data_IF_019048447573
#
_entry.id   IF_019048447573
#
_cell.length_a   1.000
_cell.length_b   1.000
_cell.length_c   1.000
_cell.angle_alpha   90.00
_cell.angle_beta   90.00
_cell.angle_gamma   90.00
#
_symmetry.space_group_name_H-M   'P 1'
#
loop_
_entity.id
_entity.type
_entity.pdbx_description
1 polymer ?
#
# COMPACT_ATOMS: atom_id res chain seq x y z
N UNK A 1 -39.05 31.99 -4.09
CA UNK A 1 -38.46 31.70 -5.35
C UNK A 1 -37.18 31.91 -4.17
N UNK A 2 -35.93 30.56 -4.46
CA UNK A 2 -34.54 30.73 -4.35
C UNK A 2 -33.86 31.70 -5.22
N UNK A 3 -33.03 32.14 -4.48
CA UNK A 3 -31.75 31.57 -5.00
C UNK A 3 -30.69 32.31 -3.79
N UNK A 4 -29.68 31.03 -3.23
CA UNK A 4 -28.95 30.91 -2.34
C UNK A 4 -27.81 31.28 -3.72
N UNK A 5 -26.21 31.91 -3.37
CA UNK A 5 -25.38 31.94 -3.06
C UNK A 5 -24.33 31.60 -2.09
N UNK A 6 -23.99 30.78 -1.52
CA UNK A 6 -22.80 30.67 -0.37
C UNK A 6 -21.42 31.45 -1.60
N UNK A 7 -21.53 32.10 -1.00
CA UNK A 7 -19.41 32.32 -1.82
C UNK A 7 -18.54 32.25 -0.69
N UNK A 8 -18.89 30.32 -0.98
CA UNK A 8 -17.41 29.85 -0.14
C UNK A 8 -16.32 29.93 -1.22
N UNK A 9 -15.68 31.45 -1.44
CA UNK A 9 -14.09 31.73 -1.86
C UNK A 9 -13.37 30.62 -2.33
N UNK A 10 -12.95 29.82 -3.66
CA UNK A 10 -12.24 29.10 -4.26
C UNK A 10 -10.85 29.85 -3.58
N UNK A 11 -10.14 29.06 -2.74
CA UNK A 11 -8.56 29.61 -2.79
C UNK A 11 -7.86 28.54 -3.10
N UNK A 12 -7.95 28.80 -4.32
CA UNK A 12 -6.88 28.01 -5.64
C UNK A 12 -5.32 28.14 -4.69
N UNK A 13 -4.46 28.36 -4.09
CA UNK A 13 -3.37 28.51 -3.90
C UNK A 13 -2.53 27.35 -4.34
N UNK A 14 -2.22 27.74 -5.66
CA UNK A 14 -1.24 27.29 -7.14
C UNK A 14 -0.09 27.60 -6.21
N UNK A 15 1.06 27.09 -5.71
CA UNK A 15 2.07 27.48 -5.36
C UNK A 15 2.95 26.21 -6.74
N UNK A 16 3.08 26.63 -7.35
CA UNK A 16 4.07 26.04 -8.82
C UNK A 16 5.64 26.77 -8.15
N UNK A 17 5.98 25.84 -6.74
CA UNK A 17 7.55 26.20 -6.87
C UNK A 17 8.38 25.36 -7.63
N UNK A 18 9.01 25.88 -8.80
CA UNK A 18 10.11 25.63 -9.11
C UNK A 18 11.25 25.50 -8.03
N UNK A 19 11.49 24.47 -7.42
CA UNK A 19 12.59 24.14 -6.76
C UNK A 19 13.67 23.78 -7.68
N UNK A 20 14.80 25.11 -7.54
CA UNK A 20 15.76 25.20 -8.31
C UNK A 20 16.82 23.54 -7.57
N UNK A 21 16.49 22.77 -8.20
CA UNK A 21 17.35 21.29 -7.81
C UNK A 21 16.71 20.23 -8.96
N UNK A 22 17.40 20.35 -9.95
CA UNK A 22 17.65 19.25 -10.77
C UNK A 22 16.34 18.68 -11.73
N UNK A 23 15.80 20.23 -12.15
CA UNK A 23 14.31 20.24 -13.25
C UNK A 23 13.30 19.23 -12.17
N UNK A 24 13.04 19.55 -10.67
CA UNK A 24 11.95 19.20 -10.13
C UNK A 24 10.37 19.75 -10.69
N UNK A 25 9.27 19.18 -10.61
CA UNK A 25 8.07 19.37 -10.68
C UNK A 25 7.74 19.31 -9.47
N UNK A 26 7.13 20.32 -8.97
CA UNK A 26 6.02 19.86 -7.86
C UNK A 26 4.30 21.17 -7.71
N UNK A 27 3.36 20.11 -7.84
CA UNK A 27 1.84 20.99 -8.25
C UNK A 27 1.12 20.67 -6.76
N UNK A 28 0.68 21.40 -6.38
CA UNK A 28 -0.34 21.83 -5.14
C UNK A 28 -1.74 22.26 -5.22
N UNK A 29 -2.78 21.73 -5.77
CA UNK A 29 -4.26 22.10 -5.62
C UNK A 29 -4.97 21.38 -4.31
N UNK A 30 -5.85 22.64 -3.78
CA UNK A 30 -5.97 22.36 -2.50
C UNK A 30 -7.72 23.54 -3.12
N UNK A 31 -8.85 22.44 -2.66
CA UNK A 31 -10.24 22.94 -2.45
C UNK A 31 -10.95 23.14 -1.68
N UNK A 32 -11.26 23.75 -0.88
CA UNK A 32 -12.10 23.80 0.42
C UNK A 32 -11.02 24.57 1.95
N UNK A 33 -11.73 24.00 3.04
CA UNK A 33 -10.99 24.71 4.65
C UNK A 33 -10.00 23.77 4.88
N UNK A 34 -8.52 24.46 5.62
CA UNK A 34 -8.04 24.30 6.45
C UNK A 34 -6.92 22.67 5.82
N UNK A 35 -6.68 22.68 4.62
CA UNK A 35 -6.08 21.78 4.44
C UNK A 35 -4.51 21.79 4.79
N UNK A 36 -3.64 21.16 4.68
CA UNK A 36 -1.91 21.05 5.00
C UNK A 36 -1.72 20.49 3.86
N UNK A 37 -0.62 21.03 2.91
CA UNK A 37 0.29 19.87 1.95
C UNK A 37 1.75 20.07 2.51
N UNK A 38 2.71 19.49 1.80
CA UNK A 38 3.93 20.10 2.36
C UNK A 38 4.45 19.02 0.74
N UNK A 39 5.39 19.75 0.76
CA UNK A 39 6.50 19.01 -0.68
C UNK A 39 7.81 19.39 -0.57
N UNK A 40 8.34 18.25 -0.23
CA UNK A 40 10.12 18.65 -0.05
C UNK A 40 10.81 18.39 -1.19
N UNK A 41 11.29 18.67 -2.43
CA UNK A 41 12.29 18.50 -3.36
C UNK A 41 13.42 19.30 -3.40
N UNK A 42 13.72 19.71 -1.92
CA UNK A 42 14.83 20.54 -1.99
C UNK A 42 16.39 20.07 -1.85
N UNK A 43 16.58 18.49 -1.97
CA UNK A 43 17.75 17.83 -2.11
C UNK A 43 18.52 18.41 -3.39
N UNK A 44 19.90 18.86 -3.72
CA UNK A 44 20.82 18.78 -4.36
C UNK A 44 20.84 18.02 -5.29
N UNK A 45 20.59 16.71 -4.95
CA UNK A 45 20.82 15.25 -6.11
C UNK A 45 19.39 14.83 -6.26
N UNK A 46 18.32 15.43 -5.81
CA UNK A 46 17.25 15.00 -6.71
C UNK A 46 16.81 15.70 -7.79
N UNK A 47 16.73 14.81 -8.70
CA UNK A 47 16.29 15.77 -10.10
C UNK A 47 14.99 14.46 -10.93
N UNK A 48 14.61 15.76 -11.86
CA UNK A 48 13.49 15.60 -13.12
C UNK A 48 11.92 14.61 -12.13
N UNK A 49 12.19 14.82 -10.60
CA UNK A 49 10.89 14.17 -10.39
C UNK A 49 9.85 14.83 -10.42
N UNK A 50 8.52 14.57 -10.15
CA UNK A 50 7.18 15.08 -10.15
C UNK A 50 6.44 14.55 -9.05
N UNK A 51 6.23 15.74 -8.34
CA UNK A 51 4.93 15.58 -6.86
C UNK A 51 3.49 16.36 -7.65
N UNK A 52 2.50 15.89 -7.40
CA UNK A 52 1.51 16.43 -7.33
C UNK A 52 0.26 15.70 -5.98
N UNK A 53 0.32 17.38 -5.25
CA UNK A 53 -1.24 17.26 -4.15
C UNK A 53 -2.11 17.36 -4.50
N UNK A 54 -3.68 16.89 -4.82
CA UNK A 54 -4.78 17.35 -4.76
C UNK A 54 -5.76 17.12 -3.43
N UNK A 55 -6.12 18.07 -2.93
CA UNK A 55 -7.00 17.76 -1.84
C UNK A 55 -8.20 18.80 -2.23
N UNK A 56 -9.70 17.81 -1.88
CA UNK A 56 -10.98 18.51 -2.24
C UNK A 56 -11.39 17.83 -0.90
N UNK A 57 -12.37 18.96 -0.25
CA UNK A 57 -12.87 19.19 1.37
C UNK A 57 -12.35 19.92 2.00
N UNK A 58 -12.30 19.13 3.78
CA UNK A 58 -11.77 19.52 4.80
C UNK A 58 -10.53 19.31 5.71
N UNK A 59 -10.06 19.83 5.48
CA UNK A 59 -9.14 19.54 7.08
C UNK A 59 -8.33 18.55 6.60
N UNK A 60 -7.47 18.07 5.09
CA UNK A 60 -6.85 17.22 4.91
C UNK A 60 -5.19 17.79 5.14
N UNK A 61 -4.42 16.21 5.54
CA UNK A 61 -3.03 16.85 5.52
C UNK A 61 -2.32 15.96 4.53
N UNK A 62 -1.49 16.41 3.81
CA UNK A 62 -0.28 15.46 3.30
C UNK A 62 0.92 16.11 2.96
N UNK A 63 2.05 15.43 2.77
CA UNK A 63 3.52 15.22 3.21
C UNK A 63 3.96 14.19 2.09
N UNK A 64 4.74 15.17 0.82
CA UNK A 64 5.30 14.17 -0.01
C UNK A 64 6.88 14.50 0.36
N UNK A 65 7.78 13.91 0.31
CA UNK A 65 9.27 13.89 0.84
C UNK A 65 10.06 13.32 -0.92
N UNK A 66 10.61 13.82 -1.69
CA UNK A 66 11.64 13.16 -2.64
C UNK A 66 12.67 13.79 -2.28
N UNK A 67 13.57 13.05 -1.49
CA UNK A 67 14.97 13.49 -0.97
C UNK A 67 16.44 12.89 -1.97
N UNK A 68 16.88 12.10 -1.35
CA UNK A 68 18.83 12.57 -1.71
C UNK A 68 18.68 11.10 -3.02
N UNK A 69 19.28 11.59 -3.93
CA UNK A 69 19.75 11.06 -4.62
C UNK A 69 18.37 10.08 -5.69
N UNK A 70 17.40 11.04 -5.94
CA UNK A 70 15.95 10.57 -6.23
C UNK A 70 16.30 10.74 -8.08
N UNK A 71 15.75 10.11 -8.89
CA UNK A 71 15.72 10.48 -10.30
C UNK A 71 14.23 9.90 -11.16
N UNK A 72 13.77 10.71 -11.96
CA UNK A 72 12.64 10.40 -12.70
C UNK A 72 11.11 10.00 -11.63
N UNK A 73 11.03 10.57 -10.21
CA UNK A 73 9.91 9.63 -9.46
C UNK A 73 8.98 10.20 -10.02
N UNK A 74 7.49 9.94 -9.62
CA UNK A 74 6.57 10.24 -9.85
C UNK A 74 5.83 9.85 -8.37
N UNK A 75 5.50 11.39 -7.51
CA UNK A 75 4.46 10.98 -6.01
C UNK A 75 2.89 11.39 -6.22
N UNK A 76 1.96 10.93 -6.33
CA UNK A 76 0.67 11.37 -6.15
C UNK A 76 -0.02 11.43 -5.01
N UNK A 77 -0.77 12.33 -4.37
CA UNK A 77 -1.75 12.56 -3.16
C UNK A 77 -2.95 12.54 -3.86
N UNK A 78 -3.85 12.48 -3.56
CA UNK A 78 -4.99 12.82 -3.87
C UNK A 78 -6.05 12.32 -2.54
N UNK A 79 -6.49 13.42 -2.08
CA UNK A 79 -7.78 13.24 -0.97
C UNK A 79 -8.65 13.98 -1.15
N UNK A 80 -10.16 13.16 -0.93
CA UNK A 80 -11.13 13.64 -1.01
C UNK A 80 -12.03 13.47 -0.20
N UNK A 81 -12.79 14.41 0.81
CA UNK A 81 -13.76 14.24 1.93
C UNK A 81 -13.37 14.98 2.99
N UNK A 82 -13.30 14.19 4.28
CA UNK A 82 -12.89 15.17 5.47
C UNK A 82 -11.43 14.80 6.48
N UNK A 83 -10.42 15.39 6.61
CA UNK A 83 -9.53 15.42 7.76
C UNK A 83 -8.81 13.52 7.23
N UNK A 84 -8.36 13.01 5.81
CA UNK A 84 -7.63 12.32 5.47
C UNK A 84 -6.02 12.74 5.54
N UNK A 85 -5.31 11.59 5.87
CA UNK A 85 -3.87 11.80 6.19
C UNK A 85 -3.00 11.26 4.93
N UNK A 86 -1.39 11.64 4.47
CA UNK A 86 -1.35 11.22 3.56
C UNK A 86 0.19 11.79 3.81
N UNK A 87 0.80 10.34 4.18
CA UNK A 87 2.62 10.48 4.14
C UNK A 87 3.37 9.79 2.81
N UNK A 88 4.48 10.25 1.56
CA UNK A 88 4.92 9.40 0.90
C UNK A 88 6.17 10.32 0.87
N UNK A 89 6.71 9.29 0.73
CA UNK A 89 8.42 9.16 1.07
C UNK A 89 9.18 8.38 -0.11
N UNK A 90 9.87 9.22 -1.25
CA UNK A 90 11.09 8.33 -1.84
C UNK A 90 12.16 9.33 -1.70
N UNK A 91 12.76 8.66 -0.89
CA UNK A 91 14.50 8.50 -0.25
C UNK A 91 15.39 7.75 -0.65
N UNK A 92 17.03 8.21 -0.92
CA UNK A 92 18.09 7.04 -0.96
C UNK A 92 17.72 6.32 -2.58
N UNK A 93 18.43 7.11 -3.33
CA UNK A 93 18.98 6.30 -4.90
C UNK A 93 17.11 5.51 -5.47
N UNK A 94 16.08 5.82 -5.04
CA UNK A 94 14.96 5.70 -5.67
C UNK A 94 14.97 6.17 -7.28
N UNK A 95 14.60 5.50 -8.29
CA UNK A 95 14.69 5.99 -9.57
C UNK A 95 13.53 5.23 -10.15
N UNK A 96 13.29 6.03 -11.44
CA UNK A 96 11.83 5.81 -12.67
C UNK A 96 10.31 5.02 -11.84
N UNK A 97 10.27 5.44 -10.52
CA UNK A 97 9.60 5.14 -9.23
C UNK A 97 8.28 5.95 -9.18
N UNK A 98 7.13 5.31 -9.12
CA UNK A 98 5.94 5.73 -8.96
C UNK A 98 5.30 5.27 -7.53
N UNK A 99 4.67 6.71 -6.99
CA UNK A 99 4.07 6.30 -5.57
C UNK A 99 2.91 7.17 -5.48
N UNK A 100 1.50 6.65 -4.86
CA UNK A 100 0.41 6.87 -5.22
C UNK A 100 -0.51 6.48 -3.77
N UNK A 101 -0.90 7.57 -3.44
CA UNK A 101 -2.05 7.39 -2.14
C UNK A 101 -3.00 8.58 -2.68
N UNK A 102 -4.80 7.54 -2.41
CA UNK A 102 -5.85 7.83 -3.11
C UNK A 102 -6.51 7.70 -2.06
N UNK A 103 -6.99 8.89 -1.18
CA UNK A 103 -7.91 8.43 -0.39
C UNK A 103 -9.47 9.21 -0.38
N UNK A 104 -10.71 8.34 -0.66
CA UNK A 104 -12.01 8.86 -0.49
C UNK A 104 -12.51 8.68 0.38
N UNK A 105 -13.42 9.76 1.42
CA UNK A 105 -13.85 10.00 2.68
C UNK A 105 -13.53 10.12 3.79
N UNK A 106 -13.56 9.39 5.55
CA UNK A 106 -13.47 10.53 6.14
C UNK A 106 -12.10 10.30 6.99
N UNK A 107 -11.50 10.59 7.39
CA UNK A 107 -10.33 10.22 8.49
C UNK A 107 -9.42 8.91 7.71
N UNK A 108 -9.29 8.41 6.70
CA UNK A 108 -8.12 7.59 6.16
C UNK A 108 -6.65 8.12 6.34
N UNK A 109 -6.00 7.58 6.58
CA UNK A 109 -4.24 7.38 6.99
C UNK A 109 -3.93 6.26 5.82
N UNK A 110 -3.07 6.91 5.08
CA UNK A 110 -1.98 6.34 4.03
C UNK A 110 -0.62 6.87 4.13
N UNK A 111 0.41 5.92 4.12
CA UNK A 111 1.80 5.98 4.07
C UNK A 111 2.47 5.50 3.24
N UNK A 112 3.09 5.92 2.26
CA UNK A 112 3.82 4.97 0.91
C UNK A 112 5.08 5.54 1.37
N UNK A 113 5.94 4.21 1.54
CA UNK A 113 7.53 4.55 1.28
C UNK A 113 8.08 3.65 0.27
N UNK A 114 8.96 4.33 -0.27
CA UNK A 114 10.17 3.93 -1.55
C UNK A 114 11.70 4.20 -0.93
N UNK A 115 12.56 3.37 -0.40
CA UNK A 115 13.74 3.50 0.38
C UNK A 115 14.87 2.97 -0.15
N UNK A 116 16.14 3.13 -0.34
CA UNK A 116 17.03 2.48 -0.58
C UNK A 116 17.50 1.50 -1.58
N UNK A 117 17.77 2.26 -3.44
CA UNK A 117 17.71 1.63 -4.22
C UNK A 117 16.79 1.10 -5.12
N UNK A 118 15.78 1.23 -4.68
CA UNK A 118 14.59 1.21 -5.57
C UNK A 118 14.25 1.35 -6.79
N UNK A 119 14.44 0.80 -8.44
CA UNK A 119 14.52 1.30 -9.90
C UNK A 119 12.95 0.84 -10.56
N UNK A 120 12.34 1.50 -10.67
CA UNK A 120 11.43 1.41 -11.60
C UNK A 120 9.71 0.58 -10.42
N UNK A 121 10.37 1.06 -9.38
CA UNK A 121 8.79 0.51 -8.35
C UNK A 121 7.77 1.19 -8.33
N UNK A 122 6.47 0.20 -8.42
CA UNK A 122 5.00 0.82 -8.41
C UNK A 122 4.46 0.75 -6.88
N UNK A 123 4.49 1.34 -5.82
CA UNK A 123 3.71 1.34 -4.84
C UNK A 123 2.64 2.53 -4.50
N UNK A 124 0.85 1.84 -4.08
CA UNK A 124 -0.15 2.23 -4.23
C UNK A 124 -0.76 2.07 -3.04
N UNK A 125 -1.11 3.08 -2.26
CA UNK A 125 -2.67 2.87 -1.08
C UNK A 125 -3.68 3.66 -1.81
N UNK A 126 -4.89 3.06 -1.91
CA UNK A 126 -6.20 3.73 -2.43
C UNK A 126 -7.25 2.93 -1.29
N UNK A 127 -7.58 3.86 -0.25
CA UNK A 127 -8.76 3.96 0.69
C UNK A 127 -9.61 4.88 0.06
N UNK A 128 -11.02 4.02 0.32
CA UNK A 128 -12.54 4.44 0.11
C UNK A 128 -13.18 4.12 1.39
N UNK A 129 -14.27 5.40 2.19
CA UNK A 129 -14.68 4.90 3.24
C UNK A 129 -13.91 5.66 4.80
N UNK A 130 -13.92 5.11 5.98
CA UNK A 130 -13.41 5.89 6.95
C UNK A 130 -13.03 5.38 7.69
N UNK A 131 -12.25 6.22 8.60
CA UNK A 131 -10.65 5.06 9.39
C UNK A 131 -10.08 4.45 8.73
N UNK A 132 -9.62 3.78 7.54
CA UNK A 132 -8.58 3.05 6.84
C UNK A 132 -7.41 3.64 7.36
N UNK A 133 -6.15 2.29 7.69
CA UNK A 133 -4.96 3.04 7.73
C UNK A 133 -4.09 2.14 6.94
N UNK A 134 -3.47 2.33 5.88
CA UNK A 134 -2.90 1.87 5.18
C UNK A 134 -1.58 1.90 4.73
N UNK A 135 -0.82 1.43 4.76
CA UNK A 135 0.79 1.35 4.66
C UNK A 135 1.54 -0.06 3.27
N UNK A 136 2.15 0.85 2.60
CA UNK A 136 3.01 0.36 1.37
C UNK A 136 4.31 0.48 1.79
N UNK A 137 5.75 -0.51 1.77
CA UNK A 137 6.50 0.20 1.54
C UNK A 137 7.69 -0.93 1.02
N UNK A 138 8.36 -0.32 0.35
CA UNK A 138 9.79 -0.91 -0.30
C UNK A 138 11.02 -0.25 0.41
N UNK A 139 11.34 -0.97 0.82
CA UNK A 139 12.58 -0.81 1.92
C UNK A 139 13.92 -1.38 1.86
N UNK A 140 15.41 -1.05 1.50
CA UNK A 140 16.51 -1.35 1.53
C UNK A 140 16.44 -2.30 0.76
N UNK A 141 15.62 -2.14 -0.25
CA UNK A 141 15.56 -3.15 -2.01
C UNK A 141 16.36 -2.83 -3.00
N UNK A 142 17.35 -3.40 -3.29
CA UNK A 142 17.75 -3.10 -4.68
C UNK A 142 16.69 -4.01 -5.70
N UNK A 143 15.62 -3.08 -5.43
CA UNK A 143 14.59 -4.32 -6.18
C UNK A 143 14.08 -3.08 -7.23
N UNK A 144 14.41 -3.99 -8.44
CA UNK A 144 13.77 -3.40 -9.86
C UNK A 144 12.45 -4.12 -9.95
N UNK A 145 11.70 -3.33 -10.37
CA UNK A 145 9.74 -3.41 -10.81
C UNK A 145 8.96 -4.13 -10.00
N UNK A 146 9.69 -3.93 -8.38
CA UNK A 146 8.41 -3.96 -7.55
C UNK A 146 7.38 -3.39 -7.26
N UNK A 147 6.33 -4.25 -7.25
CA UNK A 147 4.65 -3.37 -7.27
C UNK A 147 3.87 -4.27 -5.96
N UNK A 148 3.80 -3.36 -5.60
CA UNK A 148 2.83 -3.13 -3.52
C UNK A 148 1.35 -2.27 -3.85
N UNK A 149 0.94 -2.72 -3.87
CA UNK A 149 -0.67 -2.69 -3.99
C UNK A 149 -1.56 -2.56 -2.92
N UNK A 150 -2.14 -1.70 -1.91
CA UNK A 150 -2.92 -1.45 -0.82
C UNK A 150 -4.64 -1.08 -1.13
N UNK A 151 -5.29 -1.78 -1.05
CA UNK A 151 -6.90 -1.40 -1.52
C UNK A 151 -7.75 -1.71 -0.62
N UNK A 152 -8.21 -0.51 -0.32
CA UNK A 152 -9.03 -1.16 1.44
C UNK A 152 -10.58 0.08 1.03
N UNK A 153 -11.53 -0.57 1.29
CA UNK A 153 -13.04 -0.42 0.95
C UNK A 153 -13.82 -0.81 2.54
N UNK A 154 -14.39 0.34 2.99
CA UNK A 154 -15.11 0.53 4.11
C UNK A 154 -14.98 1.50 5.32
N UNK A 155 -14.94 0.30 6.25
CA UNK A 155 -14.32 1.53 7.48
C UNK A 155 -13.72 0.77 8.72
N UNK A 156 -12.77 1.37 9.01
CA UNK A 156 -11.60 0.93 10.29
C UNK A 156 -11.15 -0.22 9.75
N UNK A 157 -10.52 -0.67 8.31
CA UNK A 157 -9.74 -2.10 7.86
C UNK A 157 -8.05 -1.27 7.91
N UNK A 158 -7.11 -2.36 8.77
CA UNK A 158 -5.43 -2.02 8.86
C UNK A 158 -4.92 -2.75 7.51
N UNK A 159 -4.47 -2.27 6.85
CA UNK A 159 -3.38 -2.99 5.91
C UNK A 159 -2.13 -2.31 5.83
N UNK A 160 -1.14 -3.80 5.98
CA UNK A 160 0.49 -3.21 5.69
C UNK A 160 1.02 -4.21 4.48
N UNK A 161 1.57 -3.97 3.76
CA UNK A 161 2.73 -4.75 2.90
C UNK A 161 3.99 -3.94 2.63
N UNK A 162 4.60 -4.88 2.80
CA UNK A 162 6.29 -4.42 3.12
C UNK A 162 6.91 -5.46 1.65
N UNK A 163 7.81 -4.81 1.17
CA UNK A 163 8.77 -5.41 0.22
C UNK A 163 10.18 -5.05 0.90
N UNK A 164 11.14 -5.82 1.62
CA UNK A 164 12.78 -5.81 1.79
C UNK A 164 13.66 -6.81 1.38
N UNK A 165 15.20 -6.24 1.67
CA UNK A 165 15.93 -7.05 1.32
C UNK A 165 15.92 -7.71 0.18
N UNK A 166 15.95 -7.30 -1.36
CA UNK A 166 16.26 -7.41 -2.39
C UNK A 166 14.75 -8.64 -3.30
N UNK A 167 13.40 -7.90 -3.02
CA UNK A 167 12.09 -8.32 -3.47
C UNK A 167 12.58 -7.90 -4.87
N UNK A 168 13.04 -8.53 -5.86
CA UNK A 168 13.04 -8.22 -7.53
C UNK A 168 12.13 -8.74 -8.23
N UNK A 169 10.92 -8.07 -9.27
CA UNK A 169 9.85 -8.06 -9.56
C UNK A 169 8.70 -8.52 -9.33
N UNK A 170 9.39 -8.30 -7.80
CA UNK A 170 8.16 -9.36 -6.90
C UNK A 170 6.40 -8.27 -6.81
N UNK A 171 5.72 -8.96 -6.23
CA UNK A 171 4.21 -8.28 -6.54
C UNK A 171 3.81 -8.69 -5.19
N UNK A 172 3.19 -7.20 -4.25
CA UNK A 172 2.43 -7.61 -3.03
C UNK A 172 1.01 -7.34 -2.69
N UNK A 173 -0.17 -7.68 -2.69
CA UNK A 173 -1.49 -7.20 -3.19
C UNK A 173 -2.51 -7.75 -1.91
N UNK A 174 -2.98 -6.29 -1.34
CA UNK A 174 -3.46 -6.26 -0.07
C UNK A 174 -5.33 -5.68 -0.91
N UNK A 175 -6.17 -6.95 -0.98
CA UNK A 175 -7.83 -6.11 -0.30
C UNK A 175 -8.37 -6.48 0.44
N UNK A 176 -9.07 -5.53 0.96
CA UNK A 176 -10.01 -5.52 1.95
C UNK A 176 -11.32 -4.59 1.48
N UNK A 177 -12.40 -5.52 1.57
CA UNK A 177 -13.83 -5.31 1.41
C UNK A 177 -14.77 -5.30 2.82
N UNK A 178 -15.06 -4.14 3.77
CA UNK A 178 -15.78 -4.02 5.07
C UNK A 178 -15.52 -3.60 6.11
N UNK A 179 -15.12 -4.23 7.30
CA UNK A 179 -15.06 -3.35 8.68
C UNK A 179 -13.81 -4.40 9.44
N UNK A 180 -13.49 -3.30 9.43
CA UNK A 180 -11.90 -3.63 10.64
C UNK A 180 -11.26 -5.14 10.33
N UNK A 181 -11.03 -5.34 9.10
CA UNK A 181 -10.13 -6.19 8.19
C UNK A 181 -9.06 -6.12 9.20
N UNK A 182 -7.61 -7.20 9.19
CA UNK A 182 -6.81 -6.53 9.33
C UNK A 182 -5.37 -7.75 8.11
N UNK A 183 -4.59 -6.99 7.55
CA UNK A 183 -3.67 -7.63 6.80
C UNK A 183 -2.58 -7.41 6.50
N UNK A 184 -1.72 -8.28 6.68
CA UNK A 184 -0.30 -7.55 6.51
C UNK A 184 0.45 -8.54 6.02
N UNK A 185 1.08 -7.85 4.66
CA UNK A 185 2.04 -8.77 4.18
C UNK A 185 3.68 -8.37 4.24
N UNK A 186 4.39 -9.70 4.12
CA UNK A 186 6.26 -9.23 3.96
C UNK A 186 6.39 -10.11 3.07
N UNK A 187 7.47 -9.62 2.50
CA UNK A 187 8.24 -10.33 0.97
C UNK A 187 9.81 -9.90 1.05
N UNK A 188 10.77 -10.38 1.80
CA UNK A 188 11.88 -9.94 1.69
C UNK A 188 12.83 -11.10 0.95
N UNK A 189 14.25 -11.15 1.45
CA UNK A 189 15.65 -11.84 1.70
C UNK A 189 15.62 -12.72 0.28
N UNK A 190 15.82 -11.88 -0.44
CA UNK A 190 16.23 -12.67 -1.76
C UNK A 190 14.76 -12.98 -2.35
N UNK A 191 13.85 -12.01 -2.47
CA UNK A 191 12.63 -12.72 -3.56
C UNK A 191 12.87 -12.50 -4.89
N UNK A 192 12.35 -13.09 -5.83
CA UNK A 192 12.57 -12.93 -7.27
C UNK A 192 11.38 -13.56 -8.25
N UNK A 193 10.00 -12.77 -8.46
CA UNK A 193 9.10 -12.97 -9.40
C UNK A 193 8.35 -13.51 -8.58
N UNK A 194 8.39 -13.40 -6.73
CA UNK A 194 7.34 -13.96 -5.76
C UNK A 194 6.35 -12.87 -5.88
N UNK A 195 4.70 -13.48 -6.12
CA UNK A 195 3.49 -12.77 -5.90
C UNK A 195 3.11 -13.28 -4.34
N UNK A 196 2.89 -12.41 -3.53
CA UNK A 196 1.41 -12.10 -2.47
C UNK A 196 0.39 -11.32 -2.83
N UNK A 197 -0.90 -12.42 -2.43
CA UNK A 197 -2.39 -11.86 -2.29
C UNK A 197 -2.93 -12.06 -1.56
N UNK A 198 -3.46 -11.08 -0.67
CA UNK A 198 -4.49 -11.16 0.59
C UNK A 198 -5.45 -10.34 0.37
N UNK A 199 -6.82 -11.57 -0.30
CA UNK A 199 -7.87 -11.15 -0.08
C UNK A 199 -9.04 -11.16 0.86
N UNK A 200 -10.02 -9.56 1.65
CA UNK A 200 -10.70 -10.36 2.65
C UNK A 200 -12.09 -9.09 2.77
N UNK A 201 -13.08 -10.33 2.31
CA UNK A 201 -14.64 -9.43 2.39
C UNK A 201 -15.14 -9.91 3.48
N UNK A 202 -15.39 -9.05 4.56
CA UNK A 202 -16.42 -9.03 5.21
C UNK A 202 -15.94 -8.16 6.96
N UNK A 203 -15.99 -9.35 7.75
CA UNK A 203 -15.83 -8.28 9.19
C UNK A 203 -15.05 -8.79 10.12
N UNK A 204 -14.04 -8.23 10.75
CA UNK A 204 -13.01 -8.66 11.77
C UNK A 204 -11.94 -9.82 10.82
N UNK A 205 -11.73 -9.97 9.88
CA UNK A 205 -10.84 -10.64 9.46
C UNK A 205 -9.70 -10.67 9.46
N UNK A 206 -8.17 -11.60 9.73
CA UNK A 206 -6.95 -11.35 9.88
C UNK A 206 -6.30 -12.53 8.87
N UNK A 207 -5.14 -11.56 8.05
CA UNK A 207 -4.29 -12.44 7.74
C UNK A 207 -2.89 -12.03 7.62
N UNK A 208 -1.88 -12.68 8.07
CA UNK A 208 -0.77 -12.53 7.85
C UNK A 208 0.25 -13.57 6.80
N UNK A 209 1.02 -12.91 6.39
CA UNK A 209 1.54 -13.57 4.90
C UNK A 209 2.94 -12.92 4.74
N UNK A 210 3.77 -13.69 4.71
CA UNK A 210 5.17 -13.87 4.66
C UNK A 210 6.04 -14.51 3.22
N UNK A 211 6.43 -14.41 2.91
CA UNK A 211 7.54 -14.77 1.62
C UNK A 211 8.73 -14.54 2.11
N UNK A 212 9.97 -15.52 2.30
CA UNK A 212 11.52 -15.66 2.47
C UNK A 212 12.22 -16.42 1.51
N UNK A 213 13.39 -15.81 1.02
CA UNK A 213 13.72 -16.69 0.17
C UNK A 213 13.43 -17.53 -0.83
N UNK A 214 12.66 -16.76 -1.94
CA UNK A 214 11.94 -17.27 -3.02
C UNK A 214 12.48 -17.06 -3.87
N UNK A 215 11.53 -18.01 -5.02
CA UNK A 215 12.07 -17.45 -6.77
C UNK A 215 10.71 -18.18 -7.11
N UNK A 216 9.95 -17.75 -8.10
CA UNK A 216 8.55 -18.00 -8.81
C UNK A 216 7.78 -18.57 -7.63
N UNK A 217 7.64 -18.04 -6.37
CA UNK A 217 6.38 -18.56 -5.63
C UNK A 217 5.21 -17.91 -5.71
N UNK A 218 4.36 -18.32 -5.23
CA UNK A 218 3.18 -17.48 -4.81
C UNK A 218 2.39 -18.20 -3.66
N UNK A 219 1.38 -17.05 -2.92
CA UNK A 219 0.64 -17.21 -2.19
C UNK A 219 -0.30 -16.04 -2.78
N UNK A 220 -1.93 -16.82 -2.45
CA UNK A 220 -3.01 -16.20 -2.08
C UNK A 220 -3.62 -16.66 -1.49
N UNK A 221 -4.06 -15.76 -0.21
CA UNK A 221 -5.28 -15.70 0.52
C UNK A 221 -6.50 -15.32 0.69
N UNK A 222 -7.66 -15.82 0.54
CA UNK A 222 -9.13 -15.65 0.30
C UNK A 222 -9.78 -15.55 2.03
N UNK A 223 -10.42 -14.28 2.31
CA UNK A 223 -11.65 -15.11 3.64
C UNK A 223 -12.76 -14.07 3.06
N UNK A 224 -13.81 -14.63 3.66
CA UNK A 224 -15.18 -14.21 3.26
C UNK A 224 -16.15 -14.52 4.23
N UNK A 225 -16.33 -13.59 4.91
CA UNK A 225 -16.88 -14.07 6.43
C UNK A 225 -16.53 -13.17 7.86
N UNK A 226 -16.86 -13.51 8.88
CA UNK A 226 -16.37 -12.58 10.02
C UNK A 226 -15.30 -13.75 10.33
N UNK A 227 -14.64 -12.79 11.31
CA UNK A 227 -13.74 -13.16 12.54
C UNK A 227 -12.71 -14.13 11.87
N UNK A 228 -12.43 -14.22 10.54
CA UNK A 228 -11.88 -15.77 10.10
C UNK A 228 -10.07 -15.36 9.90
N UNK A 229 -9.22 -15.94 10.51
CA UNK A 229 -7.87 -16.23 10.84
C UNK A 229 -7.17 -16.76 9.87
N UNK A 230 -6.18 -16.45 9.11
CA UNK A 230 -4.97 -17.14 8.04
C UNK A 230 -3.63 -16.25 8.64
N UNK A 231 -2.76 -17.55 8.78
CA UNK A 231 -1.42 -17.09 8.91
C UNK A 231 -0.21 -17.79 7.62
N UNK A 232 0.25 -17.37 6.78
CA UNK A 232 1.05 -18.04 5.65
C UNK A 232 2.15 -17.66 5.83
N UNK A 233 2.97 -18.84 5.90
CA UNK A 233 4.50 -18.50 5.60
C UNK A 233 5.37 -19.55 4.71
N UNK A 234 5.81 -18.94 3.78
CA UNK A 234 7.19 -19.79 2.50
C UNK A 234 8.55 -19.29 2.83
N UNK A 235 9.23 -20.00 2.99
CA UNK A 235 10.51 -19.83 3.39
C UNK A 235 11.65 -20.94 2.07
N UNK A 236 12.81 -20.24 1.56
CA UNK A 236 13.59 -21.28 0.95
C UNK A 236 13.02 -21.90 -0.11
N UNK A 237 12.14 -21.70 -0.92
CA UNK A 237 11.57 -22.24 -1.88
C UNK A 237 11.73 -21.92 -3.31
N UNK A 238 11.68 -22.48 -4.24
CA UNK A 238 11.62 -22.25 -5.73
C UNK A 238 9.97 -22.77 -6.34
N UNK A 239 9.43 -22.13 -6.53
CA UNK A 239 8.76 -22.47 -7.55
C UNK A 239 7.01 -22.97 -6.65
N UNK A 240 7.14 -22.50 -5.31
CA UNK A 240 6.09 -22.95 -4.10
C UNK A 240 4.76 -22.25 -4.36
N UNK A 241 3.80 -22.81 -3.92
CA UNK A 241 2.46 -22.68 -4.07
C UNK A 241 1.46 -22.43 -2.76
N UNK A 242 1.10 -21.32 -2.20
CA UNK A 242 -0.31 -21.55 -1.24
C UNK A 242 -0.92 -20.92 -1.48
N UNK A 243 -2.45 -21.77 -1.68
CA UNK A 243 -4.25 -20.97 -1.78
C UNK A 243 -4.49 -21.59 -0.45
N UNK A 244 -5.05 -20.49 0.19
CA UNK A 244 -5.78 -20.57 1.68
C UNK A 244 -6.95 -19.83 1.33
N UNK A 245 -8.46 -20.69 1.75
CA UNK A 245 -9.58 -20.05 1.23
C UNK A 245 -10.34 -20.48 2.55
N UNK A 246 -10.91 -19.09 3.08
CA UNK A 246 -11.79 -19.55 4.33
C UNK A 246 -13.52 -18.65 3.89
N UNK A 247 -14.37 -19.53 3.98
CA UNK A 247 -15.81 -19.16 3.98
C UNK A 247 -16.51 -19.43 5.22
N UNK A 248 -16.88 -18.29 5.70
CA UNK A 248 -17.72 -18.29 6.88
C UNK A 248 -17.13 -17.49 8.26
N UNK A 249 -17.31 -17.88 9.30
CA UNK A 249 -17.24 -17.77 10.43
C UNK A 249 -16.38 -17.67 11.41
N UNK A 250 -15.04 -17.41 12.01
CA UNK A 250 -14.19 -17.65 12.71
C UNK A 250 -13.38 -19.20 12.66
N UNK A 251 -13.33 -18.81 11.13
CA UNK A 251 -12.30 -19.85 10.44
C UNK A 251 -10.85 -19.72 11.26
N UNK A 252 -9.79 -21.01 11.31
CA UNK A 252 -8.86 -20.80 11.43
C UNK A 252 -7.80 -21.05 11.09
N UNK A 253 -6.68 -20.81 10.08
CA UNK A 253 -5.86 -21.21 8.89
C UNK A 253 -4.46 -21.12 8.94
N UNK A 254 -3.24 -22.10 9.71
CA UNK A 254 -1.80 -21.81 9.24
C UNK A 254 -0.72 -23.10 8.26
N UNK A 255 -0.74 -22.48 7.05
CA UNK A 255 0.42 -22.82 6.20
C UNK A 255 1.58 -22.29 6.64
N UNK A 256 2.49 -23.62 6.79
CA UNK A 256 4.23 -23.10 6.02
C UNK A 256 4.86 -24.02 5.83
N UNK A 257 5.25 -23.21 4.49
CA UNK A 257 5.99 -24.30 3.74
C UNK A 257 7.75 -24.06 3.53
N UNK A 258 8.23 -25.17 3.45
CA UNK A 258 9.88 -25.25 3.74
C UNK A 258 9.95 -26.06 2.19
N UNK A 259 11.48 -25.63 1.20
CA UNK A 259 11.80 -26.53 0.53
C UNK A 259 11.12 -26.46 -0.91
N UNK A 260 11.91 -26.69 -2.35
CA UNK A 260 11.33 -26.39 -3.38
C UNK A 260 9.94 -27.28 -4.09
N UNK A 261 9.35 -26.50 -4.99
CA UNK A 261 7.99 -27.19 -5.68
C UNK A 261 7.20 -27.56 -4.65
N UNK A 262 6.83 -27.17 -3.63
CA UNK A 262 5.62 -27.46 -3.08
C UNK A 262 4.05 -27.10 -2.62
N UNK A 263 3.35 -27.62 -2.87
CA UNK A 263 1.72 -27.05 -3.16
C UNK A 263 1.02 -27.01 -1.98
N UNK A 264 0.55 -26.35 -1.43
CA UNK A 264 -0.71 -26.72 -0.11
C UNK A 264 -1.92 -25.53 -0.41
N UNK A 265 -3.06 -26.08 -0.50
CA UNK A 265 -4.18 -25.76 -0.43
C UNK A 265 -5.19 -26.22 0.12
N UNK A 266 -5.43 -25.52 1.40
CA UNK A 266 -6.64 -25.11 2.54
C UNK A 266 -7.77 -25.09 2.01
N UNK A 267 -8.99 -25.38 2.37
CA UNK A 267 -10.81 -24.74 1.97
C UNK A 267 -11.41 -25.24 3.22
N UNK A 268 -11.82 -23.90 4.14
CA UNK A 268 -12.29 -24.47 5.41
C UNK A 268 -13.98 -23.22 4.85
N UNK A 269 -14.74 -24.26 5.15
CA UNK A 269 -16.19 -23.79 4.62
C UNK A 269 -16.78 -24.35 6.10
N UNK A 270 -17.74 -22.68 6.23
CA UNK A 270 -18.64 -23.13 7.87
C UNK A 270 -18.32 -21.97 8.75
N UNK A 271 -18.14 -22.68 10.26
CA UNK A 271 -17.80 -21.64 11.31
C UNK A 271 -16.76 -22.83 12.32
N UNK A 272 -15.98 -21.95 12.64
CA UNK A 272 -14.84 -22.93 13.85
C UNK A 272 -14.06 -23.78 13.10
N UNK A 273 -13.72 -23.85 11.67
CA UNK A 273 -12.77 -24.77 11.38
C UNK A 273 -11.44 -24.40 12.04
N UNK A 274 -10.93 -25.11 12.12
CA UNK A 274 -9.30 -25.33 12.70
C UNK A 274 -8.78 -26.21 11.37
N UNK A 275 -7.58 -25.33 10.81
CA UNK A 275 -6.80 -26.04 9.81
C UNK A 275 -5.19 -26.06 9.76
N UNK A 276 -4.16 -27.04 9.71
CA UNK A 276 -2.52 -26.87 9.74
C UNK A 276 -2.13 -27.49 8.69
N UNK A 277 -1.34 -26.95 7.75
CA UNK A 277 -0.65 -27.79 6.37
C UNK A 277 1.61 -27.11 7.15
N UNK A 278 1.81 -28.13 7.41
CA UNK A 278 2.98 -27.94 7.29
C UNK A 278 3.94 -28.84 6.44
N UNK A 279 4.62 -28.50 5.49
CA UNK A 279 5.29 -28.95 4.54
C UNK A 279 6.52 -28.55 4.13
#
# INVERSE_FOLDING_TARGET
MKVWISTATLASLLVSGYSMAGNNLAGVEQGGFGHQATVDQSNPTSTNNTVSVMQTGDSHQASVLQGALTDLNTGTVEQLGLMNEAILEQIAEVSESTALISQTGDGNSGWVVQDDFVIAGNVSVIQSGSMNEGVAAQVDTGGILGTLVVTQVGVGNYAQAIHEDFAQSSVGLVNQQGEGNIAELFQGDITELGFINATQNGVLNEAYVAQEFVMSSTISTFQNGSMNYIEVGQSAMSGGTVITTQMGDANTHATTQSNDGQTAIANQVGSGNTGNIMQ
#
